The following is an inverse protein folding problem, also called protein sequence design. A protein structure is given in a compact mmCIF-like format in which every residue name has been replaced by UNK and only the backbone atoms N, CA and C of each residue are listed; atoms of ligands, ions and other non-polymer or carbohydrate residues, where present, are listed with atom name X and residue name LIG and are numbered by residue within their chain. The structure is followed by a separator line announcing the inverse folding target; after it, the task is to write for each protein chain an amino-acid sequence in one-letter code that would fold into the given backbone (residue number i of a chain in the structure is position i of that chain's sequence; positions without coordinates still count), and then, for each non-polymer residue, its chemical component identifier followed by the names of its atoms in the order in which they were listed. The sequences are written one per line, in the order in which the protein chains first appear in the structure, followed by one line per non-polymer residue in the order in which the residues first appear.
data_IF_487240414279
#
_entry.id   IF_487240414279
#
_cell.length_a   1.000
_cell.length_b   1.000
_cell.length_c   1.000
_cell.angle_alpha   90.00
_cell.angle_beta   90.00
_cell.angle_gamma   90.00
#
_symmetry.space_group_name_H-M   'P 1'
#
loop_
_entity.id
_entity.type
_entity.pdbx_description
1 polymer ?
#
# COMPACT_ATOMS: atom_id res chain seq x y z
N UNK A 1 28.60 54.93 -4.08
CA UNK A 1 28.48 54.99 -2.71
C UNK A 1 29.19 53.20 -2.60
N UNK A 2 30.63 53.49 -1.93
CA UNK A 2 31.69 52.64 -0.85
C UNK A 2 30.94 50.76 -0.76
N UNK A 3 31.85 50.16 -1.94
CA UNK A 3 33.39 49.47 -1.63
C UNK A 3 33.04 48.27 -0.57
N UNK A 4 33.53 47.57 -0.89
CA UNK A 4 34.18 46.62 -0.37
C UNK A 4 33.61 45.10 0.58
N UNK A 5 34.84 44.13 0.52
CA UNK A 5 34.69 42.39 0.74
C UNK A 5 35.29 42.28 2.27
N UNK A 6 35.42 41.04 2.47
CA UNK A 6 35.90 40.74 3.93
C UNK A 6 35.68 40.76 5.14
N UNK A 7 35.68 39.76 6.24
CA UNK A 7 36.65 38.96 6.28
C UNK A 7 35.99 37.74 7.30
N UNK A 8 36.17 36.68 7.28
CA UNK A 8 35.51 35.52 8.55
C UNK A 8 36.89 35.89 9.70
N UNK A 9 36.10 35.25 10.64
CA UNK A 9 36.23 35.68 12.20
C UNK A 9 35.96 33.76 12.71
N UNK A 10 36.79 32.70 13.01
CA UNK A 10 36.12 31.89 13.50
C UNK A 10 36.50 32.40 14.90
N UNK A 11 35.39 31.86 16.16
CA UNK A 11 35.87 31.86 17.61
C UNK A 11 34.21 31.94 17.97
N UNK A 12 34.37 31.03 19.33
CA UNK A 12 34.74 30.17 20.24
C UNK A 12 34.17 28.58 20.84
N UNK A 13 35.05 27.94 21.08
CA UNK A 13 34.67 26.87 21.60
C UNK A 13 33.85 26.56 23.10
N UNK A 14 32.45 27.01 23.40
CA UNK A 14 32.05 27.11 24.70
C UNK A 14 31.86 25.70 24.93
N UNK A 15 32.28 24.81 25.78
CA UNK A 15 32.20 23.70 26.57
C UNK A 15 30.70 24.31 27.87
N UNK A 16 29.52 24.04 27.30
CA UNK A 16 28.45 24.29 28.46
C UNK A 16 27.27 23.03 28.64
N UNK A 17 28.08 22.02 28.94
CA UNK A 17 27.51 21.20 29.10
C UNK A 17 25.79 21.09 29.91
N UNK A 18 24.54 21.44 28.83
CA UNK A 18 23.16 21.61 28.88
C UNK A 18 22.89 19.62 28.54
N UNK A 19 22.49 18.99 29.70
CA UNK A 19 22.26 17.46 29.76
C UNK A 19 20.58 17.99 29.41
N UNK A 20 20.27 17.43 28.17
CA UNK A 20 18.90 17.48 27.22
C UNK A 20 18.68 16.14 27.73
N UNK A 21 17.48 16.04 28.47
CA UNK A 21 16.40 14.75 29.15
C UNK A 21 16.37 14.50 28.07
N UNK A 22 17.00 13.25 27.23
CA UNK A 22 15.94 12.58 26.32
C UNK A 22 14.86 11.72 27.01
N UNK A 23 13.63 12.73 26.90
CA UNK A 23 12.22 11.91 26.78
C UNK A 23 12.10 10.92 25.82
N UNK A 24 12.38 10.01 25.91
CA UNK A 24 12.16 8.92 25.38
C UNK A 24 10.73 8.72 25.20
N UNK A 25 9.67 9.38 24.91
CA UNK A 25 7.94 9.07 24.58
C UNK A 25 8.47 8.02 24.10
N UNK A 26 8.16 6.54 24.75
CA UNK A 26 7.37 5.34 24.28
C UNK A 26 6.08 5.35 23.91
N UNK A 27 6.02 6.37 22.71
CA UNK A 27 5.19 5.98 21.91
C UNK A 27 5.10 4.01 21.17
N UNK A 28 3.96 3.74 22.18
CA UNK A 28 3.91 2.18 21.72
C UNK A 28 3.80 1.69 20.12
N UNK A 29 5.34 1.61 19.85
CA UNK A 29 5.24 0.85 18.35
C UNK A 29 4.46 -0.08 18.00
N UNK A 30 3.65 -0.05 17.50
CA UNK A 30 2.31 -0.84 17.54
C UNK A 30 2.87 -1.53 16.42
N UNK A 31 2.48 -3.03 16.34
CA UNK A 31 3.78 -3.93 15.12
C UNK A 31 2.93 -3.36 13.78
N UNK A 32 4.21 -3.23 12.78
CA UNK A 32 3.20 -2.80 11.51
C UNK A 32 1.58 -3.57 11.28
N UNK A 33 0.57 -2.72 11.49
CA UNK A 33 -0.24 -4.06 10.79
C UNK A 33 -0.27 -4.69 9.77
N UNK A 34 -0.17 -6.00 9.59
CA UNK A 34 -0.15 -6.94 8.61
C UNK A 34 -0.86 -6.37 7.30
N UNK A 35 0.30 -5.71 6.64
CA UNK A 35 0.35 -4.81 5.33
C UNK A 35 -0.77 -5.57 4.59
N UNK A 36 -1.46 -4.98 3.80
CA UNK A 36 -2.89 -6.10 2.75
C UNK A 36 -1.66 -6.81 1.73
N UNK A 37 -0.77 -6.65 1.58
CA UNK A 37 0.60 -7.19 0.74
C UNK A 37 0.66 -8.70 1.35
N UNK A 38 0.50 -8.52 2.64
CA UNK A 38 1.31 -10.00 2.89
C UNK A 38 -0.22 -10.88 3.85
N UNK A 39 -1.48 -10.78 3.29
CA UNK A 39 -2.41 -11.32 4.02
C UNK A 39 -3.32 -12.00 2.41
N UNK A 40 -3.11 -11.31 1.55
CA UNK A 40 -3.09 -12.31 0.01
C UNK A 40 -2.99 -13.33 -0.50
N UNK A 41 -1.72 -13.10 0.02
CA UNK A 41 -0.83 -15.06 -0.28
C UNK A 41 -1.53 -15.82 0.53
N UNK A 42 -1.64 -15.50 2.08
CA UNK A 42 -2.69 -16.28 2.76
C UNK A 42 -4.00 -16.98 2.47
N UNK A 43 -4.30 -16.22 1.60
CA UNK A 43 -5.70 -16.85 1.14
C UNK A 43 -5.15 -17.40 -0.37
N UNK A 44 -3.70 -17.23 -0.75
CA UNK A 44 -3.55 -17.86 -1.96
C UNK A 44 -3.69 -17.03 -3.38
N UNK A 45 -3.86 -15.75 -2.88
CA UNK A 45 -3.75 -14.90 -3.65
C UNK A 45 -2.73 -14.22 -4.23
N UNK A 46 -2.00 -13.42 -5.35
CA UNK A 46 -0.83 -12.93 -5.90
C UNK A 46 -0.82 -11.59 -4.80
N UNK A 47 0.51 -11.16 -4.36
CA UNK A 47 0.59 -9.90 -3.24
C UNK A 47 0.57 -9.07 -4.47
N UNK A 48 0.55 -8.93 -5.79
CA UNK A 48 0.40 -7.65 -6.54
C UNK A 48 -1.20 -7.48 -6.81
N UNK A 49 -1.80 -7.83 -6.54
CA UNK A 49 -3.52 -7.79 -6.57
C UNK A 49 -3.60 -6.56 -6.34
N UNK A 50 -2.96 -5.44 -5.69
CA UNK A 50 -3.37 -4.52 -5.15
C UNK A 50 -3.04 -3.38 -5.27
N UNK A 51 -2.78 -2.11 -5.65
CA UNK A 51 -1.95 -0.59 -5.56
C UNK A 51 -1.17 -0.81 -4.47
N UNK A 52 0.00 -0.15 -5.00
CA UNK A 52 0.99 0.25 -3.46
C UNK A 52 0.65 1.45 -2.76
N UNK A 53 -0.22 1.85 -3.28
CA UNK A 53 -0.76 3.60 -2.68
C UNK A 53 -1.81 2.81 -1.72
N UNK A 54 -1.98 2.25 -1.53
CA UNK A 54 -2.60 1.77 0.19
C UNK A 54 -2.13 2.77 1.27
N UNK A 55 -3.12 3.16 2.04
CA UNK A 55 -2.88 3.90 2.94
C UNK A 55 -3.26 3.48 4.54
N UNK A 56 -4.25 2.33 4.52
CA UNK A 56 -5.13 1.75 5.37
C UNK A 56 -6.07 0.53 4.97
N UNK A 57 -5.85 -0.56 5.86
CA UNK A 57 -6.79 -1.72 5.76
C UNK A 57 -7.25 -2.22 6.69
N UNK A 58 -8.35 -2.76 6.99
CA UNK A 58 -9.28 -3.08 7.75
C UNK A 58 -9.41 -4.57 7.22
N UNK A 59 -9.52 -5.93 7.56
CA UNK A 59 -10.04 -7.43 8.11
C UNK A 59 -10.80 -7.61 8.85
N UNK A 60 -12.20 -8.26 8.30
CA UNK A 60 -13.00 -8.95 9.48
C UNK A 60 -12.77 -10.66 9.61
N UNK A 61 -13.03 -11.09 10.93
CA UNK A 61 -12.63 -12.44 10.89
C UNK A 61 -13.64 -13.71 9.82
N UNK A 62 -14.78 -12.88 9.34
CA UNK A 62 -15.59 -13.58 8.62
C UNK A 62 -14.48 -13.53 6.42
N UNK A 63 -13.79 -12.39 6.45
CA UNK A 63 -12.99 -12.66 5.11
C UNK A 63 -13.54 -10.96 5.00
N UNK A 64 -14.38 -10.06 4.98
CA UNK A 64 -14.86 -8.96 5.11
C UNK A 64 -13.85 -7.97 4.97
N UNK A 65 -13.50 -7.31 3.85
CA UNK A 65 -12.20 -6.19 3.89
C UNK A 65 -12.56 -5.16 3.53
N UNK A 66 -11.88 -3.83 3.77
CA UNK A 66 -11.69 -2.61 3.36
C UNK A 66 -10.34 -2.11 3.07
N UNK A 67 -10.14 -1.49 1.77
CA UNK A 67 -9.13 -1.11 1.41
C UNK A 67 -8.99 0.06 1.29
N UNK A 68 -8.66 1.24 1.65
CA UNK A 68 -8.14 2.85 1.61
C UNK A 68 -6.99 3.28 0.75
N UNK A 69 -7.25 3.64 -0.55
CA UNK A 69 -5.71 4.09 -1.23
C UNK A 69 -5.67 5.35 -0.45
N UNK A 70 -4.70 6.29 -0.89
CA UNK A 70 -4.54 7.68 -1.01
C UNK A 70 -5.21 8.66 -2.19
N UNK A 71 -5.41 7.94 -3.31
CA UNK A 71 -6.75 8.64 -4.05
C UNK A 71 -6.51 7.29 -5.28
N UNK A 72 -8.01 7.84 -5.93
CA UNK A 72 -7.99 6.58 -7.21
C UNK A 72 -6.82 6.59 -8.02
N UNK A 73 -6.43 5.83 -8.97
CA UNK A 73 -5.42 5.31 -9.47
C UNK A 73 -5.97 4.68 -10.55
N UNK A 74 -5.01 4.66 -11.73
CA UNK A 74 -5.46 4.18 -13.06
C UNK A 74 -4.44 3.25 -13.13
N UNK A 75 -4.42 1.84 -13.31
CA UNK A 75 -3.15 1.15 -13.69
C UNK A 75 -3.17 0.19 -15.05
N UNK A 76 -2.22 0.46 -16.32
CA UNK A 76 -1.59 0.37 -17.05
C UNK A 76 -1.45 -1.59 -17.43
N UNK A 77 -2.48 -2.49 -17.39
CA UNK A 77 -2.07 -3.91 -18.16
C UNK A 77 -2.29 -3.86 -19.34
N UNK A 78 -2.55 -5.29 -19.93
CA UNK A 78 -2.97 -5.57 -21.41
C UNK A 78 -4.64 -4.47 -21.37
N UNK A 79 -5.14 -4.10 -20.32
CA UNK A 79 -6.23 -3.12 -20.41
C UNK A 79 -6.07 -2.54 -18.99
N UNK A 80 -6.58 -0.96 -19.09
CA UNK A 80 -6.54 -0.22 -18.32
C UNK A 80 -7.72 -0.95 -17.07
N UNK A 81 -7.07 -0.73 -15.76
CA UNK A 81 -7.34 -0.87 -14.92
C UNK A 81 -8.11 0.50 -13.95
N UNK A 82 -9.24 0.60 -13.71
CA UNK A 82 -9.45 2.13 -12.62
C UNK A 82 -9.46 1.30 -11.47
N UNK A 83 -8.59 1.69 -10.29
CA UNK A 83 -9.17 1.44 -8.63
C UNK A 83 -9.96 2.62 -8.00
N UNK A 84 -11.02 2.75 -7.04
CA UNK A 84 -11.87 3.94 -6.68
C UNK A 84 -10.71 3.99 -5.58
N UNK A 85 -10.64 5.45 -4.47
CA UNK A 85 -9.88 5.61 -3.36
C UNK A 85 -10.93 4.11 -1.83
N UNK A 86 -11.53 3.61 -2.45
CA UNK A 86 -11.97 2.40 -0.99
C UNK A 86 -12.71 1.51 -2.27
N UNK A 87 -12.14 0.23 -1.84
CA UNK A 87 -11.97 -1.13 -2.12
C UNK A 87 -12.79 -2.13 -1.12
N UNK A 88 -13.62 -2.79 -1.68
CA UNK A 88 -13.83 -3.87 -0.62
C UNK A 88 -13.95 -4.98 -1.00
N UNK A 89 -14.26 -6.24 -0.51
CA UNK A 89 -14.62 -7.03 -1.15
C UNK A 89 -14.46 -8.41 0.23
N UNK A 90 -14.80 -9.77 -0.02
CA UNK A 90 -14.76 -11.11 0.38
C UNK A 90 -13.43 -11.71 0.45
N UNK A 91 -12.38 -11.84 1.15
CA UNK A 91 -11.31 -12.64 1.00
C UNK A 91 -11.77 -14.43 1.26
N UNK A 92 -11.49 -15.13 -0.06
CA UNK A 92 -11.93 -16.69 0.21
C UNK A 92 -10.63 -17.27 0.18
N UNK A 93 -10.62 -18.60 -0.25
CA UNK A 93 -8.90 -19.26 -0.71
C UNK A 93 -8.77 -18.91 -2.21
N UNK A 94 -8.18 -18.36 -2.50
CA UNK A 94 -7.95 -18.50 -4.41
C UNK A 94 -8.78 -17.59 -4.80
N UNK A 95 -9.63 -16.71 -3.78
CA UNK A 95 -10.72 -16.03 -4.54
C UNK A 95 -10.73 -14.47 -3.62
N UNK A 96 -11.28 -13.89 -4.29
CA UNK A 96 -12.34 -12.48 -3.89
C UNK A 96 -13.58 -12.25 -4.48
N UNK A 97 -14.36 -12.22 -3.48
CA UNK A 97 -16.18 -12.13 -3.82
C UNK A 97 -16.71 -10.74 -3.71
N UNK A 98 -17.91 -10.50 -4.42
CA UNK A 98 -18.25 -9.17 -3.77
C UNK A 98 -17.59 -7.65 -3.47
N UNK A 99 -16.60 -7.90 -4.93
CA UNK A 99 -15.66 -6.91 -4.86
C UNK A 99 -15.97 -5.50 -5.41
N UNK A 100 -15.72 -4.70 -5.17
CA UNK A 100 -16.19 -2.83 -5.03
C UNK A 100 -15.13 -1.76 -5.41
N UNK A 101 -15.52 -0.93 -6.58
CA UNK A 101 -14.53 0.03 -6.46
C UNK A 101 -13.15 -0.47 -7.48
N UNK A 102 -13.28 -1.52 -8.35
CA UNK A 102 -12.22 -1.74 -9.31
C UNK A 102 -12.85 -1.80 -10.75
N UNK A 103 -12.45 -1.58 -11.49
CA UNK A 103 -13.20 -1.62 -13.10
C UNK A 103 -12.28 -1.84 -14.28
N UNK A 104 -12.20 -2.50 -14.99
CA UNK A 104 -11.34 -2.79 -16.20
C UNK A 104 -12.10 -2.15 -17.82
N UNK A 105 -11.31 -1.83 -18.47
CA UNK A 105 -11.78 -0.93 -19.47
C UNK A 105 -11.66 -2.32 -20.79
N UNK A 106 -12.68 -2.74 -21.33
CA UNK A 106 -12.99 -3.25 -22.66
C UNK A 106 -13.93 -3.01 -23.78
N UNK A 107 -13.18 -2.84 -24.65
CA UNK A 107 -13.74 -2.05 -25.80
C UNK A 107 -14.39 -1.28 -25.88
N UNK A 108 -13.55 0.10 -25.36
CA UNK A 108 -13.86 1.63 -24.51
C UNK A 108 -15.11 1.71 -23.73
N UNK A 109 -15.75 0.15 -23.34
CA UNK A 109 -16.51 0.79 -21.57
C UNK A 109 -15.54 0.33 -20.77
N UNK A 110 -16.79 0.64 -20.03
CA UNK A 110 -15.60 0.27 -18.08
C UNK A 110 -16.95 -0.83 -17.77
N UNK A 111 -16.51 -2.22 -17.32
CA UNK A 111 -16.94 -2.93 -16.38
C UNK A 111 -16.52 -3.15 -14.92
N UNK A 112 -17.33 -3.01 -13.97
CA UNK A 112 -17.09 -3.90 -12.55
C UNK A 112 -16.38 -4.88 -12.48
N UNK A 113 -15.62 -5.28 -11.70
CA UNK A 113 -15.25 -6.27 -11.21
C UNK A 113 -15.31 -6.63 -9.73
N UNK A 114 -16.39 -7.53 -10.09
CA UNK A 114 -17.34 -8.46 -9.08
C UNK A 114 -16.71 -9.64 -8.20
N UNK A 115 -15.62 -10.22 -9.00
CA UNK A 115 -14.99 -11.74 -8.34
C UNK A 115 -13.60 -11.57 -9.55
N UNK A 116 -12.68 -11.90 -8.30
CA UNK A 116 -11.15 -12.20 -8.50
C UNK A 116 -11.23 -13.80 -8.23
N UNK A 117 -10.61 -14.67 -9.03
CA UNK A 117 -10.25 -16.23 -8.60
C UNK A 117 -8.86 -16.15 -9.79
N UNK A 118 -8.05 -17.20 -8.26
CA UNK A 118 -6.81 -18.09 -9.45
C UNK A 118 -6.97 -19.49 -9.48
N UNK A 119 -6.76 -19.53 -10.96
CA UNK A 119 -6.86 -20.50 -11.48
C UNK A 119 -6.16 -21.48 -10.62
N UNK A 120 -6.68 -22.80 -9.74
CA UNK A 120 -5.88 -23.34 -9.51
C UNK A 120 -6.16 -25.40 -10.24
N UNK A 121 -4.83 -25.67 -10.54
CA UNK A 121 -3.56 -25.75 -9.71
C UNK A 121 -2.99 -24.68 -11.13
N UNK A 122 -2.01 -24.01 -10.27
CA UNK A 122 -1.09 -23.31 -11.03
C UNK A 122 -0.58 -24.39 -12.26
N UNK A 123 -0.45 -24.14 -13.32
CA UNK A 123 -0.34 -25.36 -14.30
C UNK A 123 1.46 -25.18 -14.31
N UNK A 124 1.73 -26.06 -13.30
CA UNK A 124 3.16 -26.78 -13.86
C UNK A 124 2.77 -28.19 -14.48
N UNK A 125 2.28 -27.91 -15.74
CA UNK A 125 2.26 -29.13 -16.22
C UNK A 125 3.22 -29.94 -16.30
N UNK A 126 3.41 -31.30 -15.85
CA UNK A 126 3.94 -32.73 -15.85
C UNK A 126 3.17 -33.51 -17.09
N UNK A 127 3.51 -33.15 -18.17
CA UNK A 127 3.10 -33.92 -19.24
C UNK A 127 4.19 -35.35 -19.54
N UNK A 128 3.86 -36.44 -19.94
CA UNK A 128 4.49 -37.70 -19.71
C UNK A 128 5.54 -37.35 -21.01
#
# INVERSE_FOLDING_TARGET
MLSSAKLGVFFVFSLIGHSLSLSSDQNPTTPPLPMVFDILPKFGLPPGLLPDSVVDYTLQDDGRFVVVLSGTCYIQFDYLVYYDKTITGKLGYGSITDLKGIQVQKFFLWFDVDEIKVDLPPSNSITF
#
